data_IF_767512121275
#
_entry.id   IF_767512121275
#
_cell.length_a   1.000
_cell.length_b   1.000
_cell.length_c   1.000
_cell.angle_alpha   90.00
_cell.angle_beta   90.00
_cell.angle_gamma   90.00
#
_symmetry.space_group_name_H-M   'P 1'
#
loop_
_entity.id
_entity.type
_entity.pdbx_description
1 polymer ?
#
# COMPACT_ATOMS: atom_id res chain seq x y z
N UNK A 1 65.67 -50.78 -16.56
CA UNK A 1 64.87 -50.08 -17.03
C UNK A 1 63.56 -50.85 -17.50
N UNK A 2 61.93 -50.22 -17.10
CA UNK A 2 61.11 -48.95 -17.51
C UNK A 2 60.61 -48.94 -15.88
N UNK A 3 60.66 -47.34 -15.26
CA UNK A 3 60.12 -46.96 -13.78
C UNK A 3 58.56 -46.68 -14.43
N UNK A 4 57.32 -47.09 -13.53
CA UNK A 4 56.08 -46.43 -13.62
C UNK A 4 55.48 -47.09 -12.10
N UNK A 5 55.67 -46.37 -11.35
CA UNK A 5 54.77 -45.15 -10.33
C UNK A 5 53.58 -45.21 -11.10
N UNK A 6 53.06 -45.71 -9.62
CA UNK A 6 51.46 -45.42 -9.25
C UNK A 6 51.14 -43.54 -9.07
N UNK A 7 49.82 -43.98 -9.45
CA UNK A 7 49.16 -42.78 -8.67
C UNK A 7 47.50 -42.67 -8.52
N UNK A 8 47.22 -43.08 -7.11
CA UNK A 8 46.60 -43.26 -7.16
C UNK A 8 45.92 -41.56 -6.86
N UNK A 9 45.05 -41.11 -7.66
CA UNK A 9 44.17 -39.62 -7.97
C UNK A 9 43.08 -39.73 -6.52
N UNK A 10 43.36 -39.11 -5.04
CA UNK A 10 42.35 -39.12 -4.41
C UNK A 10 41.68 -38.22 -4.72
N UNK A 11 40.35 -38.58 -4.45
CA UNK A 11 38.95 -37.97 -4.28
C UNK A 11 39.15 -36.76 -2.99
N UNK A 12 39.44 -35.31 -3.36
CA UNK A 12 39.42 -33.97 -2.89
C UNK A 12 38.02 -33.61 -2.77
N UNK A 13 37.23 -34.19 -2.58
CA UNK A 13 36.07 -33.11 -2.50
C UNK A 13 36.32 -31.84 -1.21
N UNK A 14 36.40 -30.66 -1.91
CA UNK A 14 36.74 -29.38 -1.16
C UNK A 14 35.21 -28.91 -0.83
N UNK A 15 34.96 -28.49 -0.13
CA UNK A 15 33.57 -28.09 0.29
C UNK A 15 34.12 -26.43 -0.25
N UNK A 16 32.45 -25.83 -0.86
CA UNK A 16 32.17 -24.53 -1.21
C UNK A 16 31.26 -24.24 -0.80
N UNK A 17 30.60 -25.12 0.32
CA UNK A 17 29.00 -24.89 1.26
C UNK A 17 29.75 -23.24 2.70
N UNK A 18 29.30 -22.13 2.05
CA UNK A 18 28.89 -21.21 3.16
C UNK A 18 28.32 -20.17 2.46
N UNK A 19 27.10 -19.74 1.64
CA UNK A 19 26.96 -18.80 1.07
C UNK A 19 25.29 -18.23 0.84
N UNK A 20 25.01 -19.84 1.43
CA UNK A 20 23.38 -19.54 1.06
C UNK A 20 22.44 -19.90 2.41
N UNK A 21 23.30 -19.77 3.92
CA UNK A 21 22.67 -19.55 5.02
C UNK A 21 21.54 -18.30 5.38
N UNK A 22 22.10 -16.95 4.29
CA UNK A 22 21.63 -15.40 4.69
C UNK A 22 20.24 -14.98 3.94
N UNK A 23 20.31 -15.84 2.44
CA UNK A 23 19.20 -15.51 1.56
C UNK A 23 18.16 -15.96 1.98
N UNK A 24 17.88 -17.85 2.60
CA UNK A 24 16.73 -18.12 3.06
C UNK A 24 16.30 -17.09 4.25
N UNK A 25 16.63 -16.42 5.00
CA UNK A 25 16.22 -16.40 6.20
C UNK A 25 15.50 -15.27 6.22
N UNK A 26 16.32 -13.98 5.22
CA UNK A 26 15.72 -12.65 4.74
C UNK A 26 14.58 -12.80 3.43
N UNK A 27 14.23 -13.70 2.94
CA UNK A 27 13.33 -14.13 1.73
C UNK A 27 11.67 -14.71 2.27
N UNK A 28 12.33 -15.69 3.52
CA UNK A 28 10.90 -15.71 4.63
C UNK A 28 10.76 -14.78 5.52
N UNK A 29 11.38 -14.13 5.79
CA UNK A 29 10.88 -12.57 6.85
C UNK A 29 10.12 -11.80 5.69
N UNK A 30 10.74 -11.44 4.60
CA UNK A 30 10.03 -10.56 3.23
C UNK A 30 8.81 -11.31 3.46
N UNK A 31 8.85 -12.58 2.81
CA UNK A 31 7.32 -13.44 2.94
C UNK A 31 6.32 -13.02 3.66
N UNK A 32 6.85 -13.01 4.96
CA UNK A 32 6.08 -13.25 6.25
C UNK A 32 5.48 -11.34 6.44
N UNK A 33 6.25 -10.80 6.45
CA UNK A 33 5.67 -9.49 6.29
C UNK A 33 4.72 -9.03 4.96
N UNK A 34 5.09 -9.54 3.77
CA UNK A 34 3.82 -9.65 2.73
C UNK A 34 2.83 -10.24 3.36
N UNK A 35 2.49 -11.49 3.96
CA UNK A 35 1.36 -12.21 4.40
C UNK A 35 0.36 -10.95 5.16
N UNK A 36 1.43 -10.45 5.92
CA UNK A 36 0.87 -9.88 7.22
C UNK A 36 0.15 -8.37 6.65
N UNK A 37 0.58 -7.59 5.72
CA UNK A 37 0.14 -6.52 5.28
C UNK A 37 -1.35 -6.91 4.33
N UNK A 38 -1.34 -8.48 3.28
CA UNK A 38 -2.30 -8.92 3.05
C UNK A 38 -3.18 -8.93 3.73
N UNK A 39 -2.92 -9.56 4.93
CA UNK A 39 -3.66 -9.75 5.63
C UNK A 39 -4.77 -8.22 6.50
N UNK A 40 -4.08 -7.40 6.52
CA UNK A 40 -4.69 -5.91 6.96
C UNK A 40 -5.42 -5.56 5.64
N UNK A 41 -4.80 -5.87 4.92
CA UNK A 41 -5.77 -4.79 3.58
C UNK A 41 -7.34 -5.55 3.23
N UNK A 42 -6.78 -7.26 3.28
CA UNK A 42 -8.28 -8.01 3.00
C UNK A 42 -9.41 -7.47 4.15
N UNK A 43 -8.75 -7.42 5.27
CA UNK A 43 -9.36 -6.67 6.78
C UNK A 43 -10.50 -5.38 6.38
N UNK A 44 -9.33 -4.41 6.00
CA UNK A 44 -9.68 -3.55 5.63
C UNK A 44 -10.67 -2.93 5.14
N UNK A 45 -10.53 -3.96 3.67
CA UNK A 45 -11.31 -4.02 2.27
C UNK A 45 -12.55 -4.09 2.81
N UNK A 46 -13.31 -4.83 3.84
CA UNK A 46 -14.33 -5.32 4.05
C UNK A 46 -14.96 -4.52 5.42
N UNK A 47 -14.29 -3.33 6.21
CA UNK A 47 -15.26 -2.77 6.76
C UNK A 47 -16.36 -1.00 5.82
N UNK A 48 -16.75 -0.94 7.16
CA UNK A 48 -17.56 0.26 6.66
C UNK A 48 -16.49 1.39 7.02
N UNK A 49 -15.84 2.00 5.60
CA UNK A 49 -15.25 3.48 6.54
C UNK A 49 -16.42 4.62 6.96
N UNK A 50 -17.44 4.63 6.45
CA UNK A 50 -17.99 6.07 6.13
C UNK A 50 -19.24 6.11 7.51
N UNK A 51 -19.57 4.76 8.26
CA UNK A 51 -19.77 5.11 9.35
C UNK A 51 -19.72 6.20 10.73
N UNK A 52 -20.77 6.78 10.71
CA UNK A 52 -20.35 7.58 12.09
C UNK A 52 -19.62 7.32 13.42
N UNK A 53 -18.72 7.74 14.01
CA UNK A 53 -17.92 7.44 14.73
C UNK A 53 -18.45 7.59 16.15
N UNK A 54 -19.68 7.97 16.23
CA UNK A 54 -20.15 7.96 17.24
C UNK A 54 -19.46 9.30 18.00
N UNK A 55 -18.82 10.68 17.92
CA UNK A 55 -18.25 11.79 18.13
C UNK A 55 -18.97 12.64 17.41
N UNK A 56 -17.90 13.15 16.67
CA UNK A 56 -17.94 14.58 15.52
C UNK A 56 -18.40 13.73 14.10
N UNK A 57 -17.89 12.85 13.87
CA UNK A 57 -17.84 12.11 12.15
C UNK A 57 -19.35 11.99 12.36
N UNK A 58 -20.46 12.16 11.55
CA UNK A 58 -22.05 11.71 11.89
C UNK A 58 -22.07 10.63 10.53
N UNK A 59 -20.92 10.20 9.78
CA UNK A 59 -21.29 9.17 8.48
C UNK A 59 -21.57 9.83 7.20
N UNK A 60 -21.88 9.16 6.31
CA UNK A 60 -21.71 9.46 4.69
C UNK A 60 -23.80 8.88 4.66
N UNK A 61 -24.25 10.48 5.11
CA UNK A 61 -25.91 10.16 5.08
C UNK A 61 -26.15 9.28 4.21
N UNK A 62 -26.40 9.90 2.32
CA UNK A 62 -26.95 9.13 1.81
C UNK A 62 -26.03 7.75 1.38
N UNK A 63 -27.15 6.57 1.37
CA UNK A 63 -26.67 5.12 1.73
C UNK A 63 -26.02 4.40 -0.12
N UNK A 64 -26.59 5.34 -1.05
CA UNK A 64 -25.67 5.31 -2.43
C UNK A 64 -24.24 5.50 -2.34
N UNK A 65 -24.15 6.97 -2.35
CA UNK A 65 -23.09 7.54 -1.80
C UNK A 65 -21.89 6.83 -0.90
N UNK A 66 -22.16 6.32 0.42
CA UNK A 66 -21.57 5.45 1.25
C UNK A 66 -20.89 4.26 0.68
N UNK A 67 -21.88 3.35 0.28
CA UNK A 67 -21.84 2.37 -0.92
C UNK A 67 -20.98 2.50 -2.01
N UNK A 68 -20.67 3.68 -2.48
CA UNK A 68 -19.88 3.72 -3.78
C UNK A 68 -18.92 4.20 -2.87
N UNK A 69 -18.89 5.20 -2.41
CA UNK A 69 -17.11 5.26 -1.16
C UNK A 69 -16.33 3.86 -1.13
N UNK A 70 -17.43 3.22 -0.05
CA UNK A 70 -16.86 1.64 -0.02
C UNK A 70 -15.88 0.93 -0.81
N UNK A 71 -16.86 0.66 -1.83
CA UNK A 71 -16.24 0.14 -3.10
C UNK A 71 -15.26 0.87 -3.51
N UNK A 72 -14.95 1.86 -3.72
CA UNK A 72 -13.64 2.69 -3.74
C UNK A 72 -12.50 2.57 -3.30
N UNK A 73 -12.51 2.40 -2.09
CA UNK A 73 -11.83 2.17 -0.72
C UNK A 73 -11.39 0.42 -0.97
N UNK A 74 -12.64 -0.52 -1.29
CA UNK A 74 -12.14 -2.00 -1.35
C UNK A 74 -11.23 -2.04 -2.77
N UNK A 75 -11.52 -1.20 -3.63
CA UNK A 75 -10.93 -1.17 -4.99
C UNK A 75 -9.38 -0.74 -5.05
N UNK A 76 -8.82 0.06 -3.93
CA UNK A 76 -7.66 0.59 -3.65
C UNK A 76 -7.35 -0.63 -2.51
N UNK A 77 -7.80 -1.01 -1.78
CA UNK A 77 -7.28 -2.17 -0.88
C UNK A 77 -6.66 -3.03 -2.01
N UNK A 78 -7.76 -3.68 -2.98
CA UNK A 78 -7.63 -5.12 -3.72
C UNK A 78 -6.53 -4.68 -5.09
N UNK A 79 -5.98 -3.55 -5.34
CA UNK A 79 -4.72 -2.96 -5.98
C UNK A 79 -3.62 -3.46 -5.48
N UNK A 80 -3.69 -2.97 -3.84
CA UNK A 80 -2.37 -2.93 -2.92
C UNK A 80 -2.13 -4.41 -2.48
N UNK A 81 -3.13 -5.53 -2.61
CA UNK A 81 -2.87 -6.56 -2.44
C UNK A 81 -2.11 -7.41 -3.66
N UNK A 82 -2.67 -7.11 -4.56
CA UNK A 82 -2.25 -7.14 -5.81
C UNK A 82 -0.71 -7.23 -6.09
N UNK A 83 -0.27 -5.67 -5.65
CA UNK A 83 0.76 -5.53 -5.33
C UNK A 83 2.17 -5.91 -4.94
N UNK A 84 1.32 -6.38 -3.57
CA UNK A 84 1.99 -7.36 -3.01
C UNK A 84 1.98 -8.98 -3.25
N UNK A 85 0.82 -9.15 -3.65
CA UNK A 85 1.19 -10.72 -4.72
C UNK A 85 2.22 -10.85 -5.69
N UNK A 86 2.42 -9.45 -6.37
CA UNK A 86 3.38 -9.67 -7.41
C UNK A 86 4.92 -9.61 -7.17
N UNK A 87 5.01 -8.79 -6.09
CA UNK A 87 6.52 -8.35 -5.44
C UNK A 87 6.43 -8.54 -4.13
N UNK A 88 7.44 -8.97 -4.09
CA UNK A 88 7.88 -9.27 -2.39
C UNK A 88 8.31 -7.98 -1.49
N UNK A 89 9.00 -6.72 -2.30
CA UNK A 89 9.05 -5.94 -1.43
C UNK A 89 8.11 -4.24 -2.42
N UNK A 90 7.40 -4.16 -2.52
CA UNK A 90 6.76 -2.77 -3.14
C UNK A 90 7.55 -1.58 -2.88
N UNK A 91 7.75 -0.82 -3.58
CA UNK A 91 8.79 0.75 -4.14
C UNK A 91 7.83 1.80 -3.36
N UNK A 92 8.42 2.26 -2.59
CA UNK A 92 7.54 3.88 -2.22
C UNK A 92 7.24 4.95 -3.53
N UNK A 93 7.33 4.40 -4.52
CA UNK A 93 6.59 5.14 -5.90
C UNK A 93 5.63 4.23 -5.87
N UNK A 94 5.79 2.82 -6.40
CA UNK A 94 4.68 1.54 -6.43
C UNK A 94 3.47 2.20 -5.70
N UNK A 95 3.85 2.09 -4.15
CA UNK A 95 3.02 2.54 -3.58
C UNK A 95 2.05 3.75 -3.17
N UNK A 96 2.96 5.02 -3.34
CA UNK A 96 2.25 6.04 -3.77
C UNK A 96 1.53 6.24 -5.04
N UNK A 97 1.96 5.35 -6.33
CA UNK A 97 1.21 5.31 -7.22
C UNK A 97 -0.23 4.67 -7.52
N UNK A 98 -0.19 3.63 -6.47
CA UNK A 98 -1.25 2.85 -5.87
C UNK A 98 -2.28 4.11 -5.22
N UNK A 99 -1.70 4.53 -4.44
CA UNK A 99 -2.57 5.38 -3.61
C UNK A 99 -3.04 6.50 -3.99
N UNK A 100 -2.45 7.40 -5.25
CA UNK A 100 -2.88 8.22 -6.22
C UNK A 100 -3.63 8.09 -6.82
N UNK A 101 -3.69 6.64 -7.99
CA UNK A 101 -4.51 6.08 -8.70
C UNK A 101 -6.08 6.21 -8.09
N UNK A 102 -6.10 5.05 -6.79
CA UNK A 102 -7.35 4.91 -5.62
C UNK A 102 -8.05 6.33 -5.27
N UNK A 103 -7.51 7.15 -4.86
CA UNK A 103 -7.97 8.86 -4.06
C UNK A 103 -8.92 9.33 -5.62
N UNK A 104 -7.80 9.47 -6.70
CA UNK A 104 -8.32 10.00 -8.08
C UNK A 104 -9.73 9.40 -8.59
N UNK A 105 -10.10 8.22 -8.10
CA UNK A 105 -11.41 7.80 -8.42
C UNK A 105 -12.54 8.60 -7.76
N UNK A 106 -12.00 9.54 -6.77
CA UNK A 106 -13.46 10.20 -5.95
C UNK A 106 -13.41 11.28 -6.35
N UNK A 107 -14.35 12.01 -6.98
CA UNK A 107 -14.25 13.43 -7.28
C UNK A 107 -15.04 13.94 -6.08
N UNK A 108 -13.81 15.04 -5.53
CA UNK A 108 -14.08 15.69 -4.08
C UNK A 108 -14.74 16.89 -4.12
N UNK A 109 -15.75 17.17 -4.96
CA UNK A 109 -16.70 18.38 -4.95
C UNK A 109 -18.26 17.68 -5.16
N UNK A 110 -18.07 16.74 -5.16
CA UNK A 110 -18.97 15.71 -4.94
C UNK A 110 -19.35 15.83 -3.33
N UNK A 111 -18.67 15.74 -2.52
CA UNK A 111 -18.30 15.74 -1.22
C UNK A 111 -18.46 16.52 -0.37
N UNK A 112 -18.96 17.01 0.63
CA UNK A 112 -19.01 17.91 1.65
C UNK A 112 -17.55 18.06 2.20
N UNK A 113 -16.79 18.64 3.21
CA UNK A 113 -16.14 18.98 3.87
C UNK A 113 -15.85 18.14 4.85
N UNK A 114 -16.52 17.09 5.49
CA UNK A 114 -16.51 15.99 6.10
C UNK A 114 -16.44 14.98 5.50
N UNK A 115 -17.21 14.62 4.84
CA UNK A 115 -16.64 13.59 3.66
C UNK A 115 -15.74 13.32 3.24
N UNK A 116 -14.63 14.39 3.06
CA UNK A 116 -13.68 14.48 2.04
C UNK A 116 -12.39 14.16 3.25
N UNK A 117 -12.59 14.67 4.55
CA UNK A 117 -11.61 14.61 5.85
C UNK A 117 -11.70 12.82 5.87
N UNK A 118 -13.06 12.53 5.88
CA UNK A 118 -12.99 10.85 6.40
C UNK A 118 -13.11 10.17 5.13
N UNK A 119 -12.47 10.02 3.73
CA UNK A 119 -12.06 9.76 2.48
C UNK A 119 -10.39 9.57 2.84
N UNK A 120 -9.75 11.18 3.15
CA UNK A 120 -8.65 11.24 3.77
C UNK A 120 -8.09 10.43 4.70
N UNK A 121 -8.64 10.56 5.67
CA UNK A 121 -8.70 9.67 6.85
C UNK A 121 -8.63 8.25 6.71
N UNK A 122 -9.22 8.09 5.73
CA UNK A 122 -9.59 6.66 4.90
C UNK A 122 -8.13 6.19 4.48
N UNK A 123 -7.55 7.10 3.83
CA UNK A 123 -6.68 7.04 2.94
C UNK A 123 -5.33 6.64 3.73
N UNK A 124 -5.10 7.50 4.54
CA UNK A 124 -4.40 7.60 5.38
C UNK A 124 -3.90 6.56 6.35
N UNK A 125 -5.05 5.65 6.22
CA UNK A 125 -5.10 3.92 7.13
C UNK A 125 -4.26 3.39 5.74
N UNK A 126 -3.88 3.44 4.53
CA UNK A 126 -3.41 2.98 3.82
C UNK A 126 -1.50 3.17 3.89
N UNK A 127 -1.47 3.93 4.24
CA UNK A 127 0.02 4.70 4.59
C UNK A 127 0.34 3.73 6.09
N UNK A 128 -0.50 3.60 6.75
CA UNK A 128 0.11 2.82 8.34
C UNK A 128 0.56 1.58 7.24
N UNK A 129 -0.86 0.69 6.64
CA UNK A 129 -1.05 -0.43 6.44
C UNK A 129 0.56 -1.10 5.56
N UNK A 130 0.35 -0.13 4.59
CA UNK A 130 1.90 -0.26 3.78
C UNK A 130 2.99 0.10 4.26
N UNK A 131 3.37 0.98 5.27
CA UNK A 131 4.76 1.48 6.05
C UNK A 131 4.89 2.92 4.83
N UNK A 132 4.14 3.36 4.56
CA UNK A 132 4.49 5.17 3.43
C UNK A 132 4.18 5.47 4.58
N UNK A 133 5.51 6.43 4.93
CA UNK A 133 5.59 7.88 5.94
C UNK A 133 4.94 8.86 5.13
N UNK A 134 4.39 9.01 3.88
CA UNK A 134 3.32 10.09 4.16
C UNK A 134 3.12 9.77 2.68
N UNK A 135 1.83 11.02 2.11
CA UNK A 135 1.80 10.80 0.53
C UNK A 135 2.08 11.58 -0.43
N UNK A 136 2.65 12.21 0.09
CA UNK A 136 3.67 13.00 -0.42
C UNK A 136 2.92 14.13 -1.04
N UNK A 137 1.84 14.97 -0.08
CA UNK A 137 0.77 15.77 -0.58
C UNK A 137 0.07 15.36 -1.34
N UNK A 138 -0.23 14.05 -1.47
CA UNK A 138 -1.55 13.51 -2.65
C UNK A 138 -2.78 14.07 -2.00
N UNK A 139 -2.75 13.80 -0.76
CA UNK A 139 -4.20 13.34 -0.07
C UNK A 139 -4.46 15.11 0.34
N UNK A 140 -3.68 16.15 0.90
CA UNK A 140 -4.24 17.43 0.84
C UNK A 140 -4.24 18.32 0.02
N UNK A 141 -3.72 17.97 -1.11
CA UNK A 141 -4.38 18.50 -2.79
C UNK A 141 -5.52 17.97 -3.02
N UNK A 142 -5.99 16.60 -2.73
CA UNK A 142 -7.07 16.45 -2.92
C UNK A 142 -8.19 16.87 -2.06
N UNK A 143 -7.97 16.76 -0.83
CA UNK A 143 -8.95 17.54 0.25
C UNK A 143 -9.27 19.21 -0.29
N UNK A 144 -8.05 19.72 -0.18
CA UNK A 144 -8.62 21.19 -0.43
C UNK A 144 -7.76 21.92 -1.42
N UNK A 145 -7.34 21.05 -2.57
CA UNK A 145 -6.70 22.00 -3.89
C UNK A 145 -7.78 22.90 -4.56
N UNK A 146 -9.08 22.40 -5.04
CA UNK A 146 -9.48 22.90 -5.60
C UNK A 146 -10.23 23.67 -4.58
N UNK A 147 -10.67 23.48 -3.56
CA UNK A 147 -11.45 24.98 -2.44
C UNK A 147 -10.47 25.92 -2.15
N UNK A 148 -9.04 25.90 -2.54
CA UNK A 148 -8.13 27.06 -2.20
C UNK A 148 -8.17 27.25 -3.90
N UNK A 149 -8.11 26.84 -4.85
CA UNK A 149 -8.30 26.72 -5.90
C UNK A 149 -9.49 28.38 -6.54
N UNK A 150 -10.96 27.85 -5.81
CA UNK A 150 -11.88 28.52 -5.83
C UNK A 150 -12.16 29.87 -5.07
N UNK A 151 -10.90 29.77 -3.90
CA UNK A 151 -11.02 31.00 -3.52
C UNK A 151 -10.14 32.07 -3.77
N UNK A 152 -8.95 31.65 -4.37
CA UNK A 152 -8.37 32.41 -5.28
C UNK A 152 -8.62 32.94 -6.40
N UNK A 153 -9.63 32.58 -7.15
CA UNK A 153 -10.18 32.97 -8.54
C UNK A 153 -11.58 34.22 -7.54
N UNK A 154 -11.97 33.91 -6.69
CA UNK A 154 -12.96 35.04 -5.90
C UNK A 154 -12.52 36.48 -5.87
N UNK A 155 -11.32 36.34 -4.89
CA UNK A 155 -10.35 37.58 -4.57
C UNK A 155 -9.63 38.38 -5.55
N UNK A 156 -10.06 37.50 -6.99
CA UNK A 156 -9.41 38.83 -7.91
C UNK A 156 -10.14 39.55 -8.18
N UNK A 157 -12.19 39.35 -7.88
CA UNK A 157 -13.12 40.27 -8.30
C UNK A 157 -13.56 41.10 -7.52
#
# INVERSE_FOLDING_TARGET
>A
MKKILVLVMVILSSQVSCAQKSENKTEMSIKKSNSIVIQQLEQFKTQDHFAGDGQLYTGVQEPALATSLNHKVSDTAQAFIVLYQQKNEPTKTELLRVLSNGISQIDSNMLDTEDREQVATTFESFLDIVGLESSEGILNKWVYGEEIGNLLEQDKH
#
